data_IF_565609667553
#
_entry.id   IF_565609667553
#
_cell.length_a   1.000
_cell.length_b   1.000
_cell.length_c   1.000
_cell.angle_alpha   90.00
_cell.angle_beta   90.00
_cell.angle_gamma   90.00
#
_symmetry.space_group_name_H-M   'P 1'
#
loop_
_entity.id
_entity.type
_entity.pdbx_description
1 polymer ?
#
# COMPACT_ATOMS: atom_id res chain seq x y z
N UNK A 1 -9.10 -14.04 -19.06
CA UNK A 1 -9.79 -13.30 -20.17
C UNK A 1 -9.26 -11.64 -20.05
N UNK A 2 -8.67 -10.97 -20.37
CA UNK A 2 -7.60 -9.54 -19.94
C UNK A 2 -8.62 -8.47 -20.32
N UNK A 3 -8.43 -7.40 -19.30
CA UNK A 3 -8.78 -6.13 -19.65
C UNK A 3 -9.17 -5.92 -21.26
N UNK A 4 -8.21 -5.58 -21.88
CA UNK A 4 -8.19 -5.48 -23.52
C UNK A 4 -9.91 -6.33 -24.37
N UNK A 5 -9.07 -7.48 -24.01
CA UNK A 5 -10.62 -8.92 -24.38
C UNK A 5 -11.81 -8.42 -23.63
N UNK A 6 -11.96 -7.80 -22.84
CA UNK A 6 -12.93 -7.32 -22.53
C UNK A 6 -13.55 -5.97 -22.66
N UNK A 7 -13.01 -5.56 -22.77
CA UNK A 7 -13.15 -4.20 -23.69
C UNK A 7 -13.62 -3.78 -24.70
N UNK A 8 -13.19 -5.00 -25.63
CA UNK A 8 -13.41 -5.24 -26.98
C UNK A 8 -15.06 -6.00 -27.01
N UNK A 9 -15.01 -6.83 -26.07
CA UNK A 9 -16.66 -7.44 -25.58
C UNK A 9 -17.29 -6.33 -25.57
N UNK A 10 -16.93 -5.86 -24.93
CA UNK A 10 -18.03 -4.86 -23.91
C UNK A 10 -18.37 -3.50 -24.97
N UNK A 11 -17.37 -2.91 -25.64
CA UNK A 11 -17.17 -1.54 -26.31
C UNK A 11 -17.55 -1.80 -27.85
N UNK A 12 -17.11 -3.14 -28.71
CA UNK A 12 -17.36 -3.41 -29.82
C UNK A 12 -16.13 -2.63 -30.43
N UNK A 13 -15.39 -2.29 -30.04
CA UNK A 13 -14.28 -1.71 -30.85
C UNK A 13 -12.74 -1.77 -29.87
N UNK A 14 -11.27 -1.49 -30.82
CA UNK A 14 -10.24 -1.61 -30.16
C UNK A 14 -10.39 -0.43 -28.81
N UNK A 15 -9.34 -0.89 -27.43
CA UNK A 15 -8.88 0.29 -27.04
C UNK A 15 -8.03 1.13 -27.51
N UNK A 16 -8.31 2.41 -27.02
CA UNK A 16 -7.32 3.26 -27.65
C UNK A 16 -5.34 3.62 -26.69
N UNK A 17 -5.70 2.98 -25.75
CA UNK A 17 -4.76 3.50 -24.58
C UNK A 17 -4.62 2.11 -23.55
N UNK A 18 -3.79 1.73 -22.77
CA UNK A 18 -3.35 1.19 -21.68
C UNK A 18 -2.78 1.71 -20.93
N UNK A 19 -3.23 1.81 -19.56
CA UNK A 19 -2.95 2.06 -18.38
C UNK A 19 -2.27 1.08 -17.27
N UNK A 20 -1.24 1.41 -16.28
CA UNK A 20 -0.67 0.32 -15.87
C UNK A 20 -0.08 0.42 -14.72
N UNK A 21 -0.34 0.62 -13.51
CA UNK A 21 0.01 0.56 -12.06
C UNK A 21 0.37 -0.58 -11.55
N UNK A 22 1.71 -0.89 -10.72
CA UNK A 22 2.41 -1.88 -10.21
C UNK A 22 1.52 -2.20 -8.73
N UNK A 23 1.21 -3.09 -7.96
CA UNK A 23 1.10 -2.83 -6.63
C UNK A 23 2.48 -2.81 -6.37
N UNK A 24 2.42 -2.54 -4.64
CA UNK A 24 3.73 -2.38 -3.65
C UNK A 24 3.47 -3.52 -2.76
N UNK A 25 4.96 -3.37 -2.76
CA UNK A 25 4.78 -4.50 -0.41
C UNK A 25 5.81 -3.01 0.36
N UNK A 26 5.76 -3.39 1.58
CA UNK A 26 5.93 -2.60 2.21
C UNK A 26 7.49 -3.75 3.16
N UNK A 27 8.51 -3.65 3.09
CA UNK A 27 9.02 -4.29 4.15
C UNK A 27 9.35 -4.17 5.28
N UNK A 28 9.66 -2.92 5.46
CA UNK A 28 10.01 -1.88 7.11
C UNK A 28 8.89 -0.57 6.60
N UNK A 29 8.92 -0.18 7.72
CA UNK A 29 8.03 1.68 7.98
C UNK A 29 6.55 1.06 7.79
N UNK A 30 5.79 0.20 7.80
CA UNK A 30 4.42 0.03 7.80
C UNK A 30 3.92 1.11 9.03
N UNK A 31 2.57 1.13 8.99
CA UNK A 31 1.93 2.23 9.79
C UNK A 31 2.48 3.30 10.79
N UNK A 32 4.06 3.64 9.77
CA UNK A 32 4.65 5.26 10.08
C UNK A 32 4.62 6.38 9.73
N UNK A 33 3.77 5.90 8.84
CA UNK A 33 3.97 7.29 7.21
C UNK A 33 2.83 8.26 7.57
N UNK A 34 1.80 7.96 7.86
CA UNK A 34 0.49 9.19 8.49
C UNK A 34 1.21 9.84 10.05
N UNK A 35 2.83 9.64 10.44
CA UNK A 35 3.08 9.86 11.23
C UNK A 35 4.62 10.62 10.54
N UNK A 36 4.94 11.37 9.60
CA UNK A 36 5.80 11.46 9.27
C UNK A 36 7.00 10.30 9.22
N UNK A 37 7.01 9.40 9.25
CA UNK A 37 7.90 8.45 9.16
C UNK A 37 8.60 8.05 7.95
N UNK A 38 9.76 7.39 8.29
CA UNK A 38 10.47 6.89 6.82
C UNK A 38 10.18 5.40 6.79
N UNK A 39 10.01 5.17 5.54
CA UNK A 39 9.75 3.82 4.95
C UNK A 39 10.21 3.37 3.53
N UNK A 40 10.62 2.24 3.76
CA UNK A 40 11.05 1.28 2.35
C UNK A 40 10.13 1.01 1.64
N UNK A 41 9.72 0.67 0.05
CA UNK A 41 9.05 -0.19 -0.62
C UNK A 41 9.48 -0.60 -1.73
N UNK A 42 9.03 -1.69 -2.33
CA UNK A 42 9.24 -1.90 -3.90
C UNK A 42 7.88 -2.27 -4.40
N UNK A 43 8.07 -1.79 -5.45
CA UNK A 43 6.36 -1.99 -6.70
C UNK A 43 6.96 -3.49 -6.88
N UNK A 44 6.06 -3.98 -7.61
CA UNK A 44 6.03 -5.82 -8.16
C UNK A 44 5.67 -6.25 -9.20
N UNK A 45 5.79 -6.86 -10.37
CA UNK A 45 5.47 -6.55 -11.79
C UNK A 45 4.11 -7.40 -11.95
N UNK A 46 3.25 -7.43 -10.64
CA UNK A 46 1.78 -7.42 -10.63
C UNK A 46 0.89 -5.82 -10.67
N UNK A 47 0.09 -5.76 -11.14
CA UNK A 47 -0.70 -4.45 -10.48
C UNK A 47 -2.04 -4.32 -11.27
N UNK A 48 -2.66 -2.88 -11.41
CA UNK A 48 -3.67 -2.41 -12.31
C UNK A 48 -3.89 -2.29 -13.50
N UNK A 49 -4.58 -2.85 -14.56
CA UNK A 49 -4.48 -2.93 -15.59
C UNK A 49 -5.55 -2.51 -16.25
N UNK A 50 -5.36 -0.85 -17.11
CA UNK A 50 -7.03 -0.31 -17.28
C UNK A 50 -7.00 -0.09 -18.89
N UNK A 51 -7.51 -1.16 -19.71
CA UNK A 51 -7.55 -0.48 -21.19
C UNK A 51 -8.87 0.64 -21.43
N UNK A 52 -8.37 1.53 -22.02
CA UNK A 52 -9.33 2.78 -22.21
C UNK A 52 -9.49 2.98 -23.31
N UNK A 53 -10.53 3.89 -23.57
CA UNK A 53 -10.37 4.60 -24.73
C UNK A 53 -11.24 6.55 -24.56
N UNK A 54 -11.74 7.59 -25.37
CA UNK A 54 -11.70 8.59 -24.97
C UNK A 54 -13.31 8.47 -25.26
N UNK A 55 -14.19 9.30 -24.58
CA UNK A 55 -15.44 9.47 -24.95
C UNK A 55 -15.52 11.22 -24.83
N UNK A 56 -15.67 12.11 -26.08
CA UNK A 56 -15.86 13.16 -26.36
C UNK A 56 -17.03 13.49 -25.94
N UNK A 57 -18.09 13.09 -24.81
CA UNK A 57 -19.08 13.57 -24.47
C UNK A 57 -18.76 14.11 -22.59
N UNK A 58 -17.53 13.47 -22.05
CA UNK A 58 -17.17 13.82 -20.61
C UNK A 58 -18.21 12.36 -19.92
N UNK A 59 -18.56 11.64 -20.59
CA UNK A 59 -19.19 10.57 -19.78
C UNK A 59 -17.82 9.69 -19.23
N UNK A 60 -17.76 8.49 -17.83
CA UNK A 60 -17.48 8.05 -17.58
C UNK A 60 -17.99 6.95 -17.43
N UNK A 61 -17.45 5.73 -17.92
CA UNK A 61 -17.98 4.79 -18.10
C UNK A 61 -16.57 3.22 -18.13
N UNK A 62 -16.84 2.48 -16.71
CA UNK A 62 -15.84 1.29 -16.53
C UNK A 62 -16.80 0.31 -16.33
N UNK A 63 -16.56 -0.92 -16.50
CA UNK A 63 -16.45 -2.34 -15.79
C UNK A 63 -14.91 -2.82 -14.77
N UNK A 64 -15.29 -4.28 -14.19
CA UNK A 64 -13.57 -4.33 -13.93
C UNK A 64 -14.18 -6.11 -14.18
N UNK A 65 -13.05 -6.62 -13.94
CA UNK A 65 -13.08 -8.28 -13.67
C UNK A 65 -13.24 -8.35 -12.30
N UNK A 66 -12.91 -7.72 -11.47
CA UNK A 66 -13.28 -8.58 -10.52
C UNK A 66 -14.61 -8.28 -9.41
N UNK A 67 -15.58 -7.21 -9.96
CA UNK A 67 -16.57 -6.51 -9.96
C UNK A 67 -17.48 -6.57 -10.71
N UNK A 68 -19.03 -7.06 -10.77
CA UNK A 68 -20.01 -6.95 -12.08
C UNK A 68 -20.33 -5.64 -11.67
N UNK A 69 -20.79 -4.91 -11.01
CA UNK A 69 -21.46 -3.59 -11.20
C UNK A 69 -20.76 -2.74 -11.72
N UNK A 70 -20.94 -2.27 -12.77
CA UNK A 70 -20.45 -1.49 -13.55
C UNK A 70 -20.60 0.29 -13.04
N UNK A 71 -20.12 0.55 -13.55
CA UNK A 71 -19.76 2.28 -12.93
C UNK A 71 -19.77 3.38 -14.04
N UNK A 72 -20.52 4.68 -13.65
CA UNK A 72 -20.95 5.26 -14.72
C UNK A 72 -21.32 6.49 -14.15
N UNK A 73 -20.94 7.84 -14.73
CA UNK A 73 -20.94 9.24 -14.60
C UNK A 73 -21.00 10.47 -15.54
N UNK A 74 -20.64 11.33 -15.60
CA UNK A 74 -20.09 12.03 -16.15
C UNK A 74 -18.97 13.56 -15.13
N UNK A 75 -17.88 13.58 -15.80
CA UNK A 75 -16.89 14.23 -15.14
C UNK A 75 -17.17 15.82 -14.83
N UNK A 76 -18.57 16.25 -14.75
CA UNK A 76 -18.53 17.38 -14.79
C UNK A 76 -19.91 17.29 -13.78
N UNK A 77 -20.39 15.78 -13.15
CA UNK A 77 -21.42 15.50 -12.32
C UNK A 77 -21.14 14.11 -11.86
N UNK A 78 -20.53 13.81 -11.05
CA UNK A 78 -19.36 13.42 -9.60
C UNK A 78 -20.35 13.45 -7.99
N UNK A 79 -20.93 12.57 -7.79
CA UNK A 79 -21.36 12.65 -6.45
C UNK A 79 -20.61 13.04 -5.47
N UNK A 80 -21.15 14.13 -4.68
CA UNK A 80 -20.14 14.66 -3.93
C UNK A 80 -19.60 14.05 -2.25
N UNK A 81 -20.38 13.16 -2.64
CA UNK A 81 -20.22 11.55 -1.10
C UNK A 81 -19.99 10.98 -1.71
N UNK A 82 -19.28 9.89 -1.45
CA UNK A 82 -19.14 8.63 -1.39
C UNK A 82 -20.13 7.32 -1.72
N UNK A 83 -20.25 6.65 -2.45
CA UNK A 83 -21.37 5.92 -3.38
C UNK A 83 -21.40 3.97 -2.09
N UNK A 84 -20.15 3.76 -1.44
CA UNK A 84 -19.80 2.39 -1.02
C UNK A 84 -19.17 1.60 -2.30
N UNK A 85 -19.17 2.25 -3.22
CA UNK A 85 -18.96 0.89 -4.46
C UNK A 85 -16.92 0.96 -4.55
N UNK A 86 -16.73 0.14 -5.14
CA UNK A 86 -15.42 0.08 -5.83
C UNK A 86 -14.71 1.43 -6.84
N UNK A 87 -16.30 1.77 -7.64
CA UNK A 87 -16.10 3.56 -7.87
C UNK A 87 -15.83 4.22 -7.63
N UNK A 88 -15.60 4.36 -6.08
CA UNK A 88 -15.38 5.66 -5.13
C UNK A 88 -14.00 6.47 -6.09
N UNK A 89 -12.93 5.15 -5.44
CA UNK A 89 -11.80 6.12 -5.76
C UNK A 89 -11.58 6.65 -7.35
N UNK A 90 -12.37 6.33 -8.17
CA UNK A 90 -12.48 6.91 -9.81
C UNK A 90 -12.86 8.07 -9.55
N UNK A 91 -13.79 7.94 -8.69
CA UNK A 91 -14.90 9.51 -8.36
C UNK A 91 -14.16 10.62 -7.95
N UNK A 92 -13.43 9.76 -6.40
CA UNK A 92 -12.23 11.23 -5.78
C UNK A 92 -10.91 11.42 -6.47
N UNK A 93 -10.99 10.65 -7.64
CA UNK A 93 -9.88 11.15 -8.66
C UNK A 93 -10.10 12.31 -9.39
N UNK A 94 -11.47 12.01 -10.16
CA UNK A 94 -11.87 13.00 -10.90
C UNK A 94 -12.18 14.28 -10.50
N UNK A 95 -12.81 14.40 -8.67
CA UNK A 95 -13.23 15.76 -8.05
C UNK A 95 -12.15 16.17 -7.94
N UNK A 96 -10.93 15.68 -7.26
CA UNK A 96 -9.63 15.95 -7.31
C UNK A 96 -8.62 16.64 -8.36
N UNK A 97 -8.61 15.76 -9.28
CA UNK A 97 -7.86 16.57 -10.81
C UNK A 97 -8.84 17.60 -10.94
N UNK A 98 -10.02 17.72 -11.29
CA UNK A 98 -10.89 18.73 -11.93
C UNK A 98 -11.10 20.04 -10.83
N UNK A 99 -10.58 19.77 -9.71
CA UNK A 99 -10.65 21.13 -9.08
C UNK A 99 -9.29 21.79 -9.38
N UNK A 100 -8.29 21.54 -10.22
CA UNK A 100 -7.22 22.22 -10.45
C UNK A 100 -7.25 22.22 -12.34
N UNK A 101 -7.74 20.84 -13.16
CA UNK A 101 -7.91 21.28 -14.55
C UNK A 101 -9.01 21.06 -15.03
N UNK A 102 -9.64 21.45 -15.89
CA UNK A 102 -10.83 21.11 -16.53
C UNK A 102 -10.94 20.62 -17.32
N UNK A 103 -11.67 19.10 -17.29
CA UNK A 103 -12.13 17.99 -17.76
C UNK A 103 -13.12 18.26 -18.41
N UNK A 104 -12.51 17.63 -20.06
CA UNK A 104 -13.97 17.86 -20.59
C UNK A 104 -13.91 16.38 -21.79
N UNK A 105 -12.86 15.48 -21.63
CA UNK A 105 -13.36 14.37 -21.94
C UNK A 105 -13.53 12.98 -20.95
N UNK A 106 -14.75 12.24 -21.24
CA UNK A 106 -14.40 11.45 -19.95
C UNK A 106 -13.83 9.97 -20.48
N UNK A 107 -14.02 8.55 -20.75
CA UNK A 107 -13.34 7.46 -20.66
C UNK A 107 -14.55 6.25 -20.73
N UNK A 108 -14.60 5.28 -21.59
CA UNK A 108 -14.40 3.71 -21.59
C UNK A 108 -13.51 3.29 -21.20
N UNK A 109 -13.52 2.04 -19.91
CA UNK A 109 -12.51 1.77 -19.63
C UNK A 109 -13.23 -0.19 -18.94
N UNK A 110 -12.25 -1.24 -18.95
CA UNK A 110 -12.18 -1.65 -18.55
C UNK A 110 -10.73 -2.21 -16.85
N UNK A 111 -11.25 -2.72 -16.12
CA UNK A 111 -10.09 -2.90 -15.07
C UNK A 111 -9.94 -4.42 -15.30
N UNK A 112 -8.34 -4.41 -14.98
CA UNK A 112 -7.97 -5.99 -14.41
C UNK A 112 -6.92 -5.73 -13.49
N UNK A 113 -7.15 -6.38 -11.88
CA UNK A 113 -6.38 -6.73 -11.10
C UNK A 113 -5.48 -7.89 -11.20
N UNK A 114 -4.28 -7.92 -11.26
CA UNK A 114 -3.51 -9.25 -11.51
C UNK A 114 -3.58 -9.98 -10.14
N UNK A 115 -4.02 -9.59 -8.92
CA UNK A 115 -4.00 -10.34 -8.18
C UNK A 115 -5.26 -9.81 -7.06
N UNK A 116 -5.66 -11.22 -5.99
CA UNK A 116 -6.41 -11.01 -5.35
C UNK A 116 -6.73 -9.65 -4.65
N UNK A 117 -7.38 -9.43 -4.10
CA UNK A 117 -7.69 -7.42 -3.35
C UNK A 117 -7.63 -7.89 -2.38
N UNK A 118 -6.10 -6.96 -1.53
CA UNK A 118 -6.03 -7.05 0.12
C UNK A 118 -4.52 -6.87 -0.05
N UNK A 119 -4.07 -6.47 0.79
CA UNK A 119 -2.50 -5.87 1.44
C UNK A 119 -1.87 -5.43 0.25
N UNK A 120 -1.96 -5.07 -1.23
CA UNK A 120 -1.09 -5.06 -2.25
C UNK A 120 -1.16 -3.59 -2.54
N UNK A 121 -1.68 -2.41 -2.27
CA UNK A 121 -2.28 -0.90 -2.57
C UNK A 121 -2.90 -0.85 -3.42
N UNK A 122 -3.94 -2.25 -3.93
CA UNK A 122 -4.61 -2.05 -4.98
C UNK A 122 -5.41 -0.51 -5.18
N UNK A 123 -5.91 0.04 -3.91
CA UNK A 123 -7.40 1.51 -3.90
C UNK A 123 -6.01 1.97 -4.81
N UNK A 124 -5.05 2.76 -4.34
CA UNK A 124 -4.01 3.64 -5.10
C UNK A 124 -3.92 3.52 -5.94
N UNK A 125 -2.90 2.03 -6.49
CA UNK A 125 -2.64 1.77 -8.11
C UNK A 125 -3.71 1.38 -8.55
N UNK A 126 -5.38 1.29 -8.32
CA UNK A 126 -6.49 1.48 -9.84
C UNK A 126 -6.56 3.25 -9.78
N UNK A 127 -6.29 3.85 -8.39
CA UNK A 127 -6.62 5.20 -8.70
C UNK A 127 -5.45 5.89 -9.27
N UNK A 128 -4.58 5.60 -9.13
CA UNK A 128 -2.81 6.10 -10.30
C UNK A 128 -3.26 5.32 -11.73
N UNK A 129 -3.69 4.32 -11.79
CA UNK A 129 -3.67 3.65 -13.15
C UNK A 129 -4.95 4.66 -13.76
N UNK A 130 -6.32 4.56 -13.05
CA UNK A 130 -7.12 5.58 -14.02
C UNK A 130 -6.67 6.94 -14.40
N UNK A 131 -6.01 8.15 -13.44
CA UNK A 131 -5.50 9.59 -13.39
C UNK A 131 -4.89 9.57 -14.22
N UNK A 132 -3.79 8.47 -14.76
CA UNK A 132 -2.78 8.38 -16.22
C UNK A 132 -3.74 8.34 -17.15
N UNK A 133 -4.60 7.24 -17.18
CA UNK A 133 -5.41 7.43 -18.47
C UNK A 133 -6.54 8.20 -18.86
N UNK A 134 -7.03 9.39 -17.28
CA UNK A 134 -7.60 10.22 -17.47
C UNK A 134 -7.08 11.44 -17.86
N UNK A 135 -5.66 11.65 -17.75
CA UNK A 135 -4.53 12.97 -18.05
C UNK A 135 -4.32 12.72 -19.72
N UNK A 136 -4.09 11.45 -19.64
CA UNK A 136 -3.57 10.86 -21.35
C UNK A 136 -5.16 11.45 -22.52
N UNK A 137 -6.30 11.40 -21.71
CA UNK A 137 -7.06 11.55 -22.66
C UNK A 137 -7.47 13.50 -23.05
N UNK A 138 -6.88 14.15 -21.93
CA UNK A 138 -7.34 15.22 -21.54
C UNK A 138 -6.03 16.23 -21.95
N UNK A 139 -5.19 15.56 -22.57
CA UNK A 139 -4.00 15.88 -22.64
C UNK A 139 -3.36 16.54 -21.60
N UNK A 140 -3.50 16.51 -20.29
CA UNK A 140 -2.86 16.80 -19.03
C UNK A 140 -1.01 16.05 -18.68
N UNK A 141 -0.51 16.71 -17.99
CA UNK A 141 0.93 16.34 -17.78
C UNK A 141 0.91 16.76 -16.34
N UNK A 142 1.06 15.48 -14.99
CA UNK A 142 0.86 15.38 -13.99
C UNK A 142 2.62 15.30 -13.78
N UNK A 143 3.02 16.09 -12.62
CA UNK A 143 4.43 15.75 -11.96
C UNK A 143 4.25 14.54 -11.24
N UNK A 144 5.18 13.97 -10.63
CA UNK A 144 4.88 12.75 -10.12
C UNK A 144 4.60 13.21 -8.55
N UNK A 145 4.84 14.13 -8.06
CA UNK A 145 4.41 14.81 -6.56
C UNK A 145 2.67 15.16 -6.79
N UNK A 146 2.89 15.77 -7.96
CA UNK A 146 1.16 16.02 -8.70
C UNK A 146 0.34 14.94 -8.07
N UNK A 147 0.90 13.81 -9.08
CA UNK A 147 0.08 12.35 -9.05
C UNK A 147 0.02 11.90 -7.93
N UNK A 148 0.60 11.54 -6.84
CA UNK A 148 0.59 11.04 -5.64
C UNK A 148 0.11 11.88 -4.82
N UNK A 149 0.36 13.21 -4.54
CA UNK A 149 -1.03 14.43 -3.92
C UNK A 149 -2.11 14.28 -4.17
N UNK A 150 -2.78 14.03 -5.63
CA UNK A 150 -4.24 14.16 -6.49
C UNK A 150 -4.50 12.73 -5.64
N UNK A 151 -3.88 11.35 -5.91
CA UNK A 151 -4.15 10.35 -5.11
C UNK A 151 -4.55 10.26 -3.51
N UNK A 152 -3.46 10.55 -3.16
CA UNK A 152 -3.99 11.12 -1.50
C UNK A 152 -5.35 11.80 -1.48
N UNK A 153 -5.53 13.07 -2.00
CA UNK A 153 -6.06 13.88 -1.79
C UNK A 153 -8.03 12.57 -1.87
N UNK A 154 -7.67 12.16 -3.13
CA UNK A 154 -8.83 11.18 -3.28
C UNK A 154 -9.14 10.43 -2.37
N UNK A 155 -7.74 9.40 -1.89
CA UNK A 155 -8.15 8.40 -0.72
C UNK A 155 -8.76 9.07 0.75
N UNK A 156 -8.30 10.06 1.07
CA UNK A 156 -8.33 10.90 2.49
C UNK A 156 -9.60 11.59 2.20
N UNK A 157 -10.04 12.64 1.21
CA UNK A 157 -10.99 13.58 1.54
C UNK A 157 -12.26 12.88 0.83
N UNK A 158 -12.06 12.09 -0.26
CA UNK A 158 -13.30 11.22 -0.69
C UNK A 158 -13.67 10.05 -0.02
N UNK A 159 -12.72 9.29 -0.25
CA UNK A 159 -13.23 7.43 0.50
C UNK A 159 -13.05 7.54 1.97
N UNK A 160 -12.42 8.27 2.32
CA UNK A 160 -12.09 8.63 4.10
C UNK A 160 -11.26 7.74 4.71
N UNK A 161 -9.96 6.85 3.97
CA UNK A 161 -9.34 6.78 4.43
C UNK A 161 -7.85 7.45 4.88
N UNK A 162 -7.46 7.68 6.23
CA UNK A 162 -6.61 8.62 6.64
C UNK A 162 -5.11 7.75 6.63
N UNK A 163 -4.66 7.41 5.16
CA UNK A 163 -3.46 7.03 4.48
C UNK A 163 -2.13 8.01 5.03
N UNK A 164 -1.00 7.49 4.84
CA UNK A 164 0.39 8.31 4.54
C UNK A 164 0.67 8.24 2.89
N UNK A 165 1.92 8.39 2.79
CA UNK A 165 2.62 8.80 1.57
C UNK A 165 2.87 7.54 1.07
N UNK A 166 2.88 6.27 1.43
CA UNK A 166 3.97 5.29 0.95
C UNK A 166 2.99 4.25 -0.22
N UNK A 167 2.02 4.41 -0.18
CA UNK A 167 1.49 3.48 -1.57
C UNK A 167 1.98 4.07 -2.49
N UNK A 168 1.28 5.29 -2.43
CA UNK A 168 2.00 5.81 -3.59
C UNK A 168 2.78 6.48 -4.59
N UNK A 169 3.59 6.83 -3.29
CA UNK A 169 4.95 6.72 -3.47
C UNK A 169 6.09 5.60 -4.17
N UNK A 170 5.48 4.56 -3.40
CA UNK A 170 5.63 3.31 -3.68
C UNK A 170 5.79 2.66 -5.68
N UNK A 171 4.47 3.27 -5.52
CA UNK A 171 3.71 2.97 -6.91
C UNK A 171 4.45 3.91 -7.77
N UNK A 172 4.34 4.84 -7.92
CA UNK A 172 5.36 6.03 -8.72
C UNK A 172 6.51 5.69 -8.73
N UNK A 173 7.23 5.87 -7.71
CA UNK A 173 8.96 6.12 -7.04
C UNK A 173 10.10 4.87 -7.34
N UNK A 174 9.33 3.96 -7.50
CA UNK A 174 10.10 2.92 -7.53
C UNK A 174 10.58 2.53 -9.23
N UNK A 175 12.12 1.77 -8.98
CA UNK A 175 12.63 1.22 -10.09
C UNK A 175 12.62 -0.15 -9.50
N UNK A 176 13.03 -0.97 -10.56
CA UNK A 176 13.51 -2.48 -11.09
C UNK A 176 15.00 -2.71 -10.18
N UNK A 177 14.67 -3.94 -9.46
CA UNK A 177 15.78 -4.41 -8.56
C UNK A 177 16.19 -2.65 -7.84
N UNK A 178 16.04 -2.13 -7.04
CA UNK A 178 15.96 -1.13 -6.26
C UNK A 178 14.87 -1.22 -5.10
N UNK A 179 15.61 -1.00 -4.12
CA UNK A 179 14.60 -0.82 -2.66
C UNK A 179 14.34 1.05 -2.52
N UNK A 180 12.89 0.99 -2.63
CA UNK A 180 12.81 2.50 -2.07
C UNK A 180 13.28 3.19 -0.69
N UNK A 181 13.68 3.92 -0.56
CA UNK A 181 14.07 4.64 0.73
C UNK A 181 12.87 5.92 0.85
N UNK A 182 12.27 6.13 1.78
CA UNK A 182 11.50 7.19 1.32
C UNK A 182 10.94 8.22 2.78
N UNK A 183 11.84 9.63 3.53
CA UNK A 183 11.00 10.33 4.12
C UNK A 183 9.85 10.94 3.79
N UNK A 184 8.77 10.32 4.57
CA UNK A 184 7.79 10.66 4.44
C UNK A 184 7.11 12.15 4.98
N UNK A 185 8.38 13.39 5.48
CA UNK A 185 8.09 14.22 6.26
C UNK A 185 8.86 15.99 5.14
N UNK A 186 9.68 15.44 4.64
CA UNK A 186 9.87 16.11 3.29
C UNK A 186 9.87 15.48 1.77
N UNK A 187 9.36 14.74 2.00
CA UNK A 187 9.46 13.56 0.31
C UNK A 187 10.62 13.50 -0.16
N UNK A 188 11.97 13.42 0.13
CA UNK A 188 12.95 13.38 -0.36
C UNK A 188 13.22 11.65 0.18
N UNK A 189 13.85 11.24 -1.19
CA UNK A 189 13.55 9.58 -1.60
C UNK A 189 14.60 9.11 -1.93
N UNK A 190 15.81 8.23 -2.19
CA UNK A 190 17.04 7.10 -2.35
C UNK A 190 16.22 6.18 -3.13
N UNK A 191 16.82 5.50 -4.26
CA UNK A 191 16.47 4.18 -4.48
C UNK A 191 17.94 3.48 -4.66
N UNK A 192 17.60 2.66 -3.52
CA UNK A 192 19.06 1.84 -3.39
C UNK A 192 19.15 0.70 -4.01
N UNK A 193 19.92 0.38 -4.86
CA UNK A 193 20.31 -1.07 -5.92
C UNK A 193 20.33 -1.99 -5.07
N UNK A 194 19.83 -2.90 -5.32
CA UNK A 194 20.14 -3.69 -5.15
C UNK A 194 21.72 -4.56 -5.35
N UNK A 195 22.16 -4.77 -4.17
CA UNK A 195 23.55 -5.32 -4.20
C UNK A 195 24.26 -6.97 -5.41
N UNK A 196 24.95 -6.86 -6.01
CA UNK A 196 25.37 -7.81 -6.83
C UNK A 196 25.89 -9.13 -5.24
N UNK A 197 26.33 -8.24 -4.15
CA UNK A 197 26.66 -9.12 -3.46
C UNK A 197 25.93 -9.80 -2.32
N UNK A 198 24.54 -9.13 -2.89
CA UNK A 198 23.18 -9.76 -2.28
C UNK A 198 22.65 -11.58 -2.31
N UNK A 199 22.47 -12.12 -1.81
CA UNK A 199 21.80 -13.15 -1.40
C UNK A 199 20.81 -13.14 -2.72
N UNK A 200 20.84 -14.60 -3.66
CA UNK A 200 19.12 -14.35 -4.59
C UNK A 200 18.47 -14.64 -3.94
N UNK A 201 16.97 -13.64 -4.05
CA UNK A 201 15.83 -13.31 -2.88
C UNK A 201 14.84 -13.50 -4.46
N UNK A 202 13.83 -14.15 -3.77
CA UNK A 202 12.37 -13.54 -4.89
C UNK A 202 10.99 -13.23 -3.61
N UNK A 203 10.19 -12.51 -3.99
CA UNK A 203 9.27 -12.07 -3.30
C UNK A 203 7.92 -12.81 -3.35
N UNK A 204 8.03 -13.51 -2.42
CA UNK A 204 6.68 -14.29 -1.87
C UNK A 204 5.32 -13.66 -1.29
N UNK A 205 4.28 -14.06 -2.14
CA UNK A 205 2.79 -13.40 -1.61
C UNK A 205 1.85 -14.57 -1.29
N UNK A 206 1.60 -14.90 -0.37
CA UNK A 206 0.56 -15.60 0.81
C UNK A 206 -0.82 -14.74 0.99
N UNK A 207 -1.74 -14.97 -0.07
CA UNK A 207 -3.20 -14.69 0.16
C UNK A 207 -3.89 -15.26 1.01
N UNK A 208 -4.31 -14.99 2.26
CA UNK A 208 -5.20 -15.32 3.49
C UNK A 208 -6.35 -16.29 2.91
N UNK A 209 -7.08 -15.73 1.86
CA UNK A 209 -8.30 -16.49 1.29
C UNK A 209 -9.16 -15.53 1.85
N UNK A 210 -9.16 -14.20 2.33
CA UNK A 210 -10.45 -13.80 3.85
C UNK A 210 -10.47 -12.36 2.92
N UNK A 211 -11.27 -12.05 2.19
CA UNK A 211 -11.84 -11.49 1.58
C UNK A 211 -11.99 -9.95 2.53
N UNK A 212 -11.58 -8.21 2.01
CA UNK A 212 -11.80 -7.49 2.70
C UNK A 212 -13.20 -7.22 3.26
N UNK A 213 -13.52 -7.11 4.36
CA UNK A 213 -14.48 -6.17 4.84
C UNK A 213 -13.58 -4.73 5.38
N UNK A 214 -14.44 -3.13 5.00
CA UNK A 214 -14.43 -1.89 5.12
C UNK A 214 -13.21 -2.20 6.21
N UNK A 215 -12.48 -1.59 6.55
CA UNK A 215 -11.84 -2.19 7.77
C UNK A 215 -11.37 -0.38 8.64
N UNK A 216 -11.68 0.62 7.52
CA UNK A 216 -11.75 2.16 7.75
C UNK A 216 -11.07 2.50 9.42
N UNK A 217 -12.62 2.04 9.85
CA UNK A 217 -12.64 2.60 11.31
C UNK A 217 -11.59 2.82 11.97
N UNK A 218 -11.05 1.28 12.34
CA UNK A 218 -10.35 0.79 12.72
C UNK A 218 -8.46 1.45 12.65
N UNK A 219 -8.62 1.52 11.51
CA UNK A 219 -7.24 1.86 11.00
C UNK A 219 -6.80 3.31 11.25
N UNK A 220 -7.88 4.03 11.03
CA UNK A 220 -7.74 5.77 11.09
C UNK A 220 -8.38 5.97 13.38
N UNK A 221 -9.00 5.12 13.65
CA UNK A 221 -8.92 4.98 15.07
C UNK A 221 -7.07 4.82 15.62
N UNK A 222 -6.12 3.93 14.86
CA UNK A 222 -4.67 3.91 15.41
C UNK A 222 -4.26 5.34 14.77
N UNK A 223 -4.52 6.14 13.65
CA UNK A 223 -3.81 7.10 13.13
C UNK A 223 -4.18 8.18 14.21
N UNK A 224 -5.19 8.45 14.66
CA UNK A 224 -5.54 9.35 16.06
C UNK A 224 -4.86 8.72 17.24
N UNK A 225 -4.84 7.88 17.79
CA UNK A 225 -4.07 7.19 18.81
C UNK A 225 -2.43 7.56 19.04
N UNK A 226 -2.23 7.22 18.07
CA UNK A 226 -0.90 8.02 17.31
C UNK A 226 -0.55 9.83 17.47
N UNK A 227 -1.41 10.03 17.11
CA UNK A 227 -1.37 12.04 17.32
C UNK A 227 -1.92 12.47 18.67
N UNK A 228 -2.77 11.22 19.40
CA UNK A 228 -2.88 11.21 20.71
C UNK A 228 -1.66 11.60 21.42
N UNK A 229 -0.92 10.63 21.13
CA UNK A 229 0.41 10.27 21.64
C UNK A 229 1.35 11.67 21.44
N UNK A 230 1.23 11.90 20.46
CA UNK A 230 2.34 12.74 20.07
C UNK A 230 2.08 14.28 21.10
N UNK A 231 0.53 14.41 20.74
CA UNK A 231 0.16 15.63 21.48
C UNK A 231 0.55 15.74 22.73
N UNK A 232 0.24 14.76 23.60
CA UNK A 232 0.38 14.00 24.77
C UNK A 232 1.86 14.55 25.21
N UNK A 233 2.79 13.75 24.64
CA UNK A 233 3.98 14.25 24.56
C UNK A 233 4.76 15.44 24.76
N UNK A 234 4.24 16.05 23.94
CA UNK A 234 4.33 17.75 23.33
C UNK A 234 4.03 18.53 24.84
N UNK A 235 2.89 18.10 25.51
CA UNK A 235 2.16 18.65 26.17
C UNK A 235 2.84 18.64 27.53
N UNK A 236 3.56 17.42 27.76
CA UNK A 236 4.46 17.14 28.96
C UNK A 236 5.52 17.53 29.00
N UNK A 237 6.48 17.42 27.60
CA UNK A 237 7.72 18.29 27.33
C UNK A 237 7.99 19.92 27.96
N UNK A 238 6.05 20.27 28.19
CA UNK A 238 6.37 21.64 27.65
C UNK A 238 7.23 22.25 26.43
N UNK A 239 6.84 21.98 25.48
CA UNK A 239 6.64 22.05 23.39
C UNK A 239 5.28 22.57 23.43
N UNK A 240 5.79 23.41 22.41
CA UNK A 240 5.05 23.97 21.57
C UNK A 240 3.84 22.89 20.41
N UNK A 241 2.79 23.05 20.85
CA UNK A 241 2.02 22.08 19.74
C UNK A 241 0.68 23.16 19.23
N UNK A 242 0.55 22.20 17.59
CA UNK A 242 -0.28 22.97 17.06
C UNK A 242 -1.48 22.60 16.99
N UNK A 243 -2.57 22.09 15.92
CA UNK A 243 -3.66 21.57 15.90
C UNK A 243 -3.56 20.06 15.74
N UNK A 244 -4.56 19.85 16.22
CA UNK A 244 -4.46 18.25 16.68
C UNK A 244 -4.00 17.12 15.38
N UNK A 245 -4.55 17.72 14.36
CA UNK A 245 -4.78 16.91 12.87
C UNK A 245 -2.90 17.19 12.27
N UNK A 246 -2.06 18.21 12.91
CA UNK A 246 -0.89 18.63 12.18
C UNK A 246 -0.25 18.19 13.26
N UNK A 247 -0.24 17.49 14.48
CA UNK A 247 0.75 16.76 15.18
C UNK A 247 0.81 15.69 15.28
N UNK A 248 2.52 15.57 14.87
CA UNK A 248 3.04 14.15 14.81
C UNK A 248 3.98 13.65 15.51
N UNK A 249 4.49 12.39 15.48
CA UNK A 249 5.30 11.44 16.24
C UNK A 249 6.78 11.64 16.18
N UNK A 250 6.99 12.50 14.45
CA UNK A 250 7.99 12.62 13.71
C UNK A 250 8.60 14.38 14.76
N UNK A 251 7.59 15.23 15.06
CA UNK A 251 8.04 16.12 15.53
C UNK A 251 8.35 16.19 17.13
N UNK A 252 8.67 15.02 17.68
CA UNK A 252 8.53 14.57 19.03
C UNK A 252 10.12 13.74 19.09
N UNK A 253 11.10 14.36 19.87
CA UNK A 253 12.43 13.46 19.81
C UNK A 253 12.28 12.37 20.82
N UNK A 254 12.89 11.34 20.22
CA UNK A 254 12.82 10.15 21.20
C UNK A 254 13.24 10.07 22.76
N UNK A 255 14.04 11.21 22.86
CA UNK A 255 13.96 10.92 24.03
C UNK A 255 13.10 11.87 25.87
N UNK A 256 12.45 12.47 24.50
CA UNK A 256 11.15 13.16 24.92
C UNK A 256 9.98 12.04 25.44
N UNK A 257 9.94 11.11 24.45
CA UNK A 257 9.13 9.71 24.39
C UNK A 257 9.76 9.08 25.76
N UNK A 258 10.81 8.75 25.35
CA UNK A 258 11.59 7.82 26.61
C UNK A 258 11.04 8.45 28.24
N UNK A 259 11.27 9.71 28.16
CA UNK A 259 11.35 10.54 28.94
C UNK A 259 9.84 10.55 29.55
N UNK A 260 8.73 10.44 29.39
CA UNK A 260 7.13 10.70 29.05
C UNK A 260 6.40 9.15 29.20
N UNK A 261 6.93 8.45 28.67
CA UNK A 261 6.09 7.30 27.94
C UNK A 261 5.39 6.35 29.30
N UNK A 262 5.46 6.19 30.38
CA UNK A 262 4.60 5.54 31.53
C UNK A 262 3.72 6.88 31.72
N UNK A 263 3.78 7.88 31.23
CA UNK A 263 2.70 8.35 31.64
C UNK A 263 1.40 8.61 30.38
N UNK A 264 1.69 7.87 29.48
CA UNK A 264 0.74 7.69 28.34
C UNK A 264 -0.29 6.77 28.46
N UNK A 265 -1.17 6.77 28.53
CA UNK A 265 -2.51 5.44 28.09
C UNK A 265 -1.26 4.34 27.45
N UNK A 266 -1.80 2.99 28.20
CA UNK A 266 -1.45 2.11 27.62
C UNK A 266 -1.18 1.60 25.99
N UNK A 267 -2.46 1.56 25.39
CA UNK A 267 -2.42 2.06 23.69
C UNK A 267 -2.02 3.00 23.09
N UNK A 268 -1.81 4.20 23.59
CA UNK A 268 -1.18 5.42 22.79
C UNK A 268 0.33 4.96 22.90
N UNK A 269 0.96 4.43 24.48
CA UNK A 269 1.98 4.26 24.69
C UNK A 269 2.76 2.99 23.22
N UNK A 270 2.09 2.13 23.45
CA UNK A 270 2.11 1.04 22.25
C UNK A 270 2.14 1.62 21.10
N UNK A 271 1.64 2.50 20.40
CA UNK A 271 1.69 3.00 19.08
C UNK A 271 2.71 4.25 18.71
N UNK A 272 3.07 4.71 19.64
CA UNK A 272 4.57 5.40 19.69
C UNK A 272 5.49 4.38 19.82
N UNK A 273 5.64 3.62 20.96
CA UNK A 273 6.72 2.68 20.79
C UNK A 273 6.85 1.89 19.23
N UNK A 274 5.77 1.45 18.74
CA UNK A 274 5.86 0.87 17.34
C UNK A 274 6.04 1.71 16.22
N UNK A 275 5.83 2.50 16.09
CA UNK A 275 6.30 4.22 15.39
C UNK A 275 8.23 4.38 15.79
N UNK A 276 8.81 4.81 16.95
CA UNK A 276 9.93 4.85 16.90
C UNK A 276 11.02 3.43 16.71
N UNK A 277 10.57 2.68 16.79
CA UNK A 277 11.12 1.36 16.73
C UNK A 277 11.03 1.13 15.03
N UNK A 278 9.91 1.01 14.33
CA UNK A 278 9.51 1.12 13.30
C UNK A 278 10.72 1.92 12.39
N UNK A 279 10.78 3.61 12.85
CA UNK A 279 11.70 4.14 12.18
C UNK A 279 13.43 4.08 12.63
N UNK A 280 13.69 3.39 13.42
CA UNK A 280 14.62 2.89 13.82
C UNK A 280 15.33 1.63 12.62
N UNK A 281 14.33 0.49 12.58
CA UNK A 281 14.18 -0.40 11.46
C UNK A 281 14.22 0.19 10.46
N UNK A 282 13.91 1.11 9.69
CA UNK A 282 13.61 1.52 8.70
C UNK A 282 15.34 1.80 8.18
N UNK A 283 15.84 2.73 9.28
CA UNK A 283 17.13 3.33 8.90
C UNK A 283 18.22 2.20 8.74
N UNK A 284 18.06 1.54 9.90
CA UNK A 284 19.09 -0.06 9.83
C UNK A 284 18.98 -1.35 8.53
N UNK A 285 17.57 -0.62 8.07
CA UNK A 285 17.57 -1.73 6.90
C UNK A 285 17.90 -1.14 5.83
N UNK A 286 17.52 0.06 5.65
CA UNK A 286 18.26 0.38 4.54
C UNK A 286 19.70 0.67 4.27
N UNK A 287 20.42 0.16 5.72
CA UNK A 287 21.96 0.75 5.40
C UNK A 287 22.34 -1.28 5.40
N UNK A 288 21.51 -2.17 5.83
CA UNK A 288 21.80 -3.51 5.38
C UNK A 288 21.13 -3.72 4.23
N UNK A 289 20.68 -3.30 3.54
CA UNK A 289 20.10 -3.48 2.14
C UNK A 289 21.48 -3.05 1.19
N UNK A 290 22.08 -1.72 1.89
CA UNK A 290 23.56 -1.07 0.74
C UNK A 290 24.18 -1.63 0.99
N UNK A 291 24.44 -2.60 2.14
CA UNK A 291 25.49 -3.84 2.16
C UNK A 291 25.61 -4.92 2.06
N UNK A 292 24.18 -5.18 0.96
CA UNK A 292 23.95 -6.66 0.73
C UNK A 292 23.72 -7.37 1.88
N UNK A 293 23.30 -6.82 3.12
CA UNK A 293 23.04 -7.77 3.91
C UNK A 293 21.67 -8.18 4.31
N UNK A 294 21.11 -9.22 3.44
CA UNK A 294 19.59 -9.73 3.60
C UNK A 294 18.96 -10.31 4.19
N UNK A 295 19.99 -10.87 4.94
CA UNK A 295 19.63 -11.44 6.41
C UNK A 295 19.15 -10.79 7.32
N UNK A 296 19.82 -10.01 7.22
CA UNK A 296 19.56 -8.63 8.62
C UNK A 296 18.55 -7.93 8.16
N UNK A 297 18.36 -7.61 6.72
CA UNK A 297 17.33 -7.02 6.31
C UNK A 297 15.81 -7.77 6.23
N UNK A 298 16.01 -8.76 6.05
CA UNK A 298 14.99 -9.48 6.39
C UNK A 298 14.64 -9.86 8.07
N UNK A 299 15.55 -10.07 8.61
CA UNK A 299 15.28 -10.19 10.51
C UNK A 299 14.60 -9.00 10.97
N UNK A 300 15.10 -7.57 10.15
CA UNK A 300 14.10 -6.46 11.04
C UNK A 300 12.52 -7.03 10.06
N UNK A 301 12.46 -7.03 8.68
CA UNK A 301 11.36 -7.63 8.30
C UNK A 301 10.13 -8.15 9.50
N UNK A 302 10.71 -9.38 10.00
CA UNK A 302 10.31 -9.77 11.02
C UNK A 302 9.98 -9.31 12.57
N UNK A 303 10.90 -9.04 12.63
CA UNK A 303 10.67 -7.90 13.81
C UNK A 303 9.68 -6.29 13.64
N UNK A 304 9.52 -6.24 12.15
CA UNK A 304 8.39 -5.16 12.04
C UNK A 304 7.58 -5.51 11.71
N UNK A 305 7.10 -7.12 11.58
CA UNK A 305 5.54 -7.79 11.11
C UNK A 305 5.63 -7.79 12.91
N UNK A 306 6.35 -8.54 13.84
CA UNK A 306 6.14 -8.72 15.25
C UNK A 306 5.36 -7.33 16.14
N UNK A 307 5.85 -6.37 15.82
CA UNK A 307 5.75 -5.17 16.27
C UNK A 307 4.48 -4.44 16.18
N UNK A 308 3.77 -5.01 14.72
CA UNK A 308 3.10 -4.80 13.93
C UNK A 308 1.70 -5.45 14.62
N UNK A 309 1.83 -6.68 15.39
CA UNK A 309 1.05 -7.38 15.98
C UNK A 309 0.78 -7.14 17.41
N UNK A 310 1.44 -6.74 18.06
CA UNK A 310 2.01 -6.42 19.57
C UNK A 310 1.53 -5.28 19.93
N UNK A 311 2.40 -4.10 19.49
CA UNK A 311 2.51 -2.53 19.12
C UNK A 311 1.33 -1.76 18.61
N UNK A 312 0.73 -2.17 17.62
CA UNK A 312 0.27 -1.55 16.43
C UNK A 312 -0.98 -2.28 16.27
N UNK A 313 -1.20 -3.74 17.12
CA UNK A 313 -1.97 -4.71 17.52
C UNK A 313 -3.15 -4.54 15.73
N UNK A 314 -2.41 -5.29 14.64
CA UNK A 314 -3.12 -5.67 13.54
C UNK A 314 -2.72 -6.80 13.38
N UNK A 315 -3.36 -7.38 12.03
CA UNK A 315 -3.37 -8.94 12.26
C UNK A 315 -4.35 -9.86 12.46
N UNK A 316 -5.18 -10.23 11.38
CA UNK A 316 -6.48 -10.75 11.80
C UNK A 316 -5.81 -12.35 12.13
N UNK A 317 -6.83 -13.37 12.59
CA UNK A 317 -6.10 -14.84 12.81
C UNK A 317 -5.19 -15.58 11.72
N UNK A 318 -5.77 -15.25 10.61
CA UNK A 318 -5.49 -15.97 9.72
C UNK A 318 -3.61 -15.65 9.40
N UNK A 319 -3.65 -14.18 9.49
CA UNK A 319 -2.44 -13.40 8.38
C UNK A 319 -1.22 -13.71 9.85
N UNK A 320 -2.06 -13.45 10.74
CA UNK A 320 -0.35 -14.18 11.91
C UNK A 320 -0.66 -15.51 11.86
N UNK A 321 -1.31 -16.45 11.75
CA UNK A 321 -1.15 -17.67 11.42
C UNK A 321 0.35 -18.36 10.26
N UNK A 322 -0.11 -16.97 9.10
CA UNK A 322 1.03 -17.40 7.90
C UNK A 322 2.41 -16.68 7.85
N UNK A 323 2.00 -15.58 9.16
CA UNK A 323 2.91 -14.86 9.73
C UNK A 323 4.42 -15.93 10.84
N UNK A 324 3.39 -16.15 11.54
CA UNK A 324 4.12 -17.53 12.14
C UNK A 324 4.58 -18.73 11.84
N UNK A 325 3.93 -18.95 10.69
CA UNK A 325 4.55 -20.35 9.79
C UNK A 325 5.48 -19.72 8.89
N UNK A 326 5.97 -18.49 8.32
CA UNK A 326 7.01 -17.46 8.09
C UNK A 326 8.15 -18.10 8.44
N UNK A 327 8.16 -16.90 10.36
CA UNK A 327 9.12 -16.97 10.54
C UNK A 327 10.01 -18.14 11.33
N UNK A 328 9.03 -19.85 11.50
CA UNK A 328 9.62 -21.30 11.13
C UNK A 328 9.65 -21.93 9.98
N UNK A 329 9.96 -21.29 9.34
CA UNK A 329 10.53 -21.99 7.73
C UNK A 329 11.49 -21.21 7.13
N UNK A 330 12.48 -22.65 7.18
CA UNK A 330 13.72 -22.35 6.66
C UNK A 330 13.79 -21.91 4.86
N UNK A 331 14.86 -21.07 4.63
CA UNK A 331 14.91 -20.41 3.18
C UNK A 331 13.91 -19.05 3.33
N UNK A 332 13.20 -18.59 4.40
CA UNK A 332 12.84 -17.39 4.01
C UNK A 332 13.12 -16.07 5.30
N UNK A 333 13.84 -15.14 4.51
CA UNK A 333 14.99 -14.28 4.96
C UNK A 333 14.37 -13.51 6.14
N UNK A 334 13.17 -12.69 5.39
CA UNK A 334 12.23 -12.14 6.25
C UNK A 334 11.13 -11.92 6.12
N UNK A 335 9.48 -11.24 6.44
CA UNK A 335 8.53 -11.60 6.20
C UNK A 335 7.43 -10.73 7.05
N UNK A 336 6.53 -10.32 6.70
CA UNK A 336 5.84 -9.59 7.50
C UNK A 336 3.93 -9.57 6.78
N UNK A 337 3.45 -8.64 7.19
CA UNK A 337 1.87 -8.58 6.52
C UNK A 337 1.83 -7.71 5.77
N UNK A 338 1.55 -7.47 4.02
CA UNK A 338 1.20 -6.32 3.65
C UNK A 338 0.35 -5.25 3.79
N UNK A 339 0.38 -4.06 3.63
CA UNK A 339 -0.59 -3.22 4.06
C UNK A 339 -1.18 -2.74 5.06
N UNK A 340 -2.40 -2.61 5.51
CA UNK A 340 -3.28 -2.17 6.61
C UNK A 340 -3.12 -3.45 7.56
N UNK A 341 -2.72 -4.78 7.40
CA UNK A 341 -2.97 -6.01 8.09
C UNK A 341 -3.84 -6.40 8.82
N UNK A 342 -5.72 -5.99 8.47
CA UNK A 342 -6.59 -6.22 8.39
C UNK A 342 -6.90 -7.73 8.29
N UNK A 343 -6.42 -7.91 6.87
CA UNK A 343 -7.17 -9.36 5.91
C UNK A 343 -6.21 -9.06 4.70
N UNK A 344 -5.83 -10.06 3.75
CA UNK A 344 -5.45 -9.82 3.02
C UNK A 344 -4.21 -10.41 2.61
N UNK A 345 -3.05 -10.23 2.47
CA UNK A 345 -1.89 -11.14 2.41
C UNK A 345 -0.51 -10.55 3.70
N UNK A 346 0.40 -12.03 3.33
CA UNK A 346 1.78 -11.71 3.93
C UNK A 346 2.66 -11.47 2.81
N UNK A 347 3.61 -11.03 3.12
CA UNK A 347 4.87 -10.54 2.21
C UNK A 347 6.33 -11.36 2.88
N UNK A 348 7.12 -12.36 1.92
CA UNK A 348 8.28 -12.78 2.40
C UNK A 348 9.49 -12.30 0.82
N UNK A 349 10.49 -12.30 1.26
CA UNK A 349 12.12 -12.63 0.87
C UNK A 349 12.38 -14.13 1.47
N UNK A 350 12.10 -14.47 0.26
CA UNK A 350 12.72 -15.83 0.19
C UNK A 350 14.06 -16.37 -0.42
N UNK A 351 14.33 -17.28 -0.61
CA UNK A 351 15.19 -18.10 -1.14
C UNK A 351 14.67 -18.50 -2.34
N UNK A 352 15.49 -18.46 -3.79
CA UNK A 352 14.68 -18.99 -4.76
C UNK A 352 14.45 -20.81 -4.99
N UNK A 353 15.73 -21.27 -3.93
CA UNK A 353 16.09 -22.38 -3.95
C UNK A 353 15.34 -23.65 -2.95
N UNK A 354 14.44 -23.12 -2.09
CA UNK A 354 13.93 -23.50 -1.21
C UNK A 354 12.32 -23.13 -1.19
N UNK A 355 11.63 -22.07 -2.59
CA UNK A 355 10.62 -22.09 -2.86
C UNK A 355 9.57 -22.57 -2.61
N UNK A 356 9.68 -24.13 -3.71
CA UNK A 356 8.60 -25.58 -3.33
C UNK A 356 8.15 -25.53 -2.21
N UNK A 357 9.35 -25.86 -0.89
CA UNK A 357 9.21 -26.46 0.00
C UNK A 357 8.37 -25.26 0.98
N UNK A 358 8.76 -24.00 0.68
CA UNK A 358 8.44 -22.89 1.73
C UNK A 358 6.68 -23.26 1.27
N UNK A 359 5.93 -22.87 -0.18
CA UNK A 359 4.61 -23.07 -0.70
C UNK A 359 4.06 -23.98 0.00
N UNK A 360 4.44 -25.17 -0.06
CA UNK A 360 4.05 -26.78 0.46
C UNK A 360 3.73 -26.49 1.81
N UNK A 361 4.86 -26.22 2.81
CA UNK A 361 4.86 -25.66 4.00
C UNK A 361 3.58 -25.19 4.69
N UNK A 362 3.95 -23.55 3.92
CA UNK A 362 2.55 -22.35 4.39
C UNK A 362 1.42 -23.05 3.98
N UNK A 363 1.03 -23.74 3.36
CA UNK A 363 0.04 -24.21 2.23
C UNK A 363 -0.28 -25.16 3.39
N UNK A 364 0.29 -25.97 3.88
CA UNK A 364 -0.49 -27.25 4.66
C UNK A 364 -0.31 -26.91 5.90
N UNK A 365 0.37 -26.38 6.61
CA UNK A 365 0.32 -25.91 7.71
C UNK A 365 -0.83 -25.06 8.18
N UNK A 366 -0.87 -24.12 7.29
CA UNK A 366 -2.12 -22.87 6.96
C UNK A 366 -3.63 -23.35 6.84
N UNK A 367 -3.67 -24.44 6.06
CA UNK A 367 -5.03 -25.15 5.95
C UNK A 367 -5.27 -25.86 6.12
N UNK A 368 -4.34 -26.45 7.64
CA UNK A 368 -4.27 -27.34 8.79
C UNK A 368 -5.15 -26.60 9.65
N UNK A 369 -5.39 -25.43 9.78
CA UNK A 369 -5.75 -24.49 11.31
C UNK A 369 -6.67 -23.94 10.32
N UNK A 370 -6.75 -23.80 8.99
CA UNK A 370 -7.87 -22.90 8.50
C UNK A 370 -8.92 -23.83 7.23
N UNK A 371 -9.26 -24.51 7.21
CA UNK A 371 -9.57 -25.90 6.61
C UNK A 371 -10.64 -25.07 5.00
N UNK A 372 -11.41 -24.18 5.95
CA UNK A 372 -12.55 -23.59 5.26
C UNK A 372 -12.32 -22.78 4.12
N UNK A 373 -10.85 -22.24 3.68
CA UNK A 373 -10.41 -21.81 3.12
C UNK A 373 -9.62 -22.58 2.35
N UNK A 374 -9.58 -23.34 2.25
CA UNK A 374 -8.90 -24.47 1.35
C UNK A 374 -9.63 -24.26 -0.54
N UNK A 375 -9.48 -23.53 -1.07
CA UNK A 375 -9.72 -23.00 -2.33
C UNK A 375 -10.06 -21.59 -2.60
N UNK A 376 -9.45 -20.90 -1.27
CA UNK A 376 -9.59 -19.48 -0.90
C UNK A 376 -7.68 -19.07 -0.94
N UNK A 377 -7.13 -19.83 -0.26
CA UNK A 377 -6.10 -19.43 -0.63
C UNK A 377 -4.83 -19.51 -1.67
N UNK A 378 -4.13 -18.76 -1.60
CA UNK A 378 -3.58 -18.83 -2.75
C UNK A 378 -2.01 -18.05 -2.40
N UNK A 379 -0.62 -18.50 -3.31
CA UNK A 379 0.40 -18.39 -3.18
C UNK A 379 1.14 -17.76 -4.83
N UNK A 380 2.48 -16.84 -4.96
CA UNK A 380 2.72 -16.41 -5.96
C UNK A 380 3.87 -15.73 -5.55
N UNK A 381 5.15 -15.73 -6.47
CA UNK A 381 6.34 -15.44 -7.18
C UNK A 381 6.08 -13.97 -7.65
N UNK A 382 6.59 -12.62 -7.14
CA UNK A 382 6.63 -11.70 -7.67
C UNK A 382 8.11 -11.06 -7.92
N UNK A 383 8.50 -10.48 -8.83
CA UNK A 383 9.21 -9.81 -8.88
C UNK A 383 9.36 -8.11 -8.63
N UNK A 384 10.56 -7.56 -8.28
CA UNK A 384 10.38 -6.18 -8.36
C UNK A 384 10.56 -5.61 -9.68
N UNK A 385 9.65 -4.30 -9.89
CA UNK A 385 9.39 -3.44 -11.12
C UNK A 385 9.51 -2.25 -10.65
N UNK A 386 9.84 -1.33 -12.06
CA UNK A 386 9.53 0.17 -12.45
C UNK A 386 8.20 0.35 -11.69
N UNK A 387 7.72 1.69 -11.24
CA UNK A 387 6.93 2.14 -10.71
C UNK A 387 5.94 3.06 -12.33
N UNK A 388 4.93 3.37 -12.08
CA UNK A 388 4.04 3.72 -13.27
C UNK A 388 4.77 4.85 -13.78
N UNK A 389 5.17 4.65 -14.92
CA UNK A 389 5.24 5.55 -15.78
C UNK A 389 4.50 6.40 -16.59
N UNK A 390 4.70 7.98 -16.15
CA UNK A 390 3.86 9.09 -16.70
C UNK A 390 4.30 9.37 -17.77
#
# INVERSE_FOLDING_TARGET
MTCEQKFRETYRREPEGLSFCPYRVCPLGAHSDHQLGKVTGLAIDKGIHIAFAPKQNGVIEFSSLQFEKRAQWHVNSVPETKQGDWADYLRGAILKLGAKYPLRVGLSGVIEGSLPIGGLSSSAAVTIAFLKALCTVNGLHLSDVELIKTEMAAENDYVGVSCGKLDQSCEVYSKKDHLLYLDTKDDSYELIPTSTAMKPYEIAIFFSGVERTLAGSKFNMRVDECRSAAYALKAYAGMEYGKFGETNLRDVPVEVFHRFADRLPETWRRRAEHWYGEYDRVQRGAEAWRSGNLEEFGRLSFESGKSSIEKWETGSPELKKIYEIMTQTEGIYGGRFSGAGFKGCCMALIDPTFKDEIFKKVETEYLAEFPDLKGHYSACICHSADGVKI
#
